data_IF_306228167029
#
_entry.id   IF_306228167029
#
_cell.length_a   1.000
_cell.length_b   1.000
_cell.length_c   1.000
_cell.angle_alpha   90.00
_cell.angle_beta   90.00
_cell.angle_gamma   90.00
#
_symmetry.space_group_name_H-M   'P 1'
#
loop_
_entity.id
_entity.type
_entity.pdbx_description
1 polymer ?
#
# COMPACT_ATOMS: atom_id res chain seq x y z
N UNK A 1 -27.47 7.14 -7.57
CA UNK A 1 -25.88 6.99 -7.52
C UNK A 1 -25.60 5.88 -7.94
N UNK A 2 -26.08 4.52 -7.89
CA UNK A 2 -25.75 3.38 -8.84
C UNK A 2 -25.85 3.07 -10.19
N UNK A 3 -26.96 4.11 -10.55
CA UNK A 3 -27.38 3.28 -12.04
C UNK A 3 -26.20 4.12 -13.38
N UNK A 4 -25.21 5.65 -12.84
CA UNK A 4 -24.20 5.86 -13.54
C UNK A 4 -22.84 5.01 -13.67
N UNK A 5 -22.54 4.02 -13.18
CA UNK A 5 -21.56 2.81 -12.99
C UNK A 5 -21.55 2.25 -14.13
N UNK A 6 -22.00 2.23 -15.24
CA UNK A 6 -21.94 1.06 -16.01
C UNK A 6 -22.32 1.65 -17.97
N UNK A 7 -21.84 2.79 -18.38
CA UNK A 7 -21.80 3.67 -19.44
C UNK A 7 -20.66 3.95 -19.99
N UNK A 8 -20.12 3.09 -21.16
CA UNK A 8 -18.96 3.84 -22.72
C UNK A 8 -20.38 4.98 -23.21
N UNK A 9 -21.37 5.21 -23.18
CA UNK A 9 -22.37 5.94 -23.70
C UNK A 9 -21.92 7.59 -23.30
N UNK A 10 -21.97 7.29 -21.33
CA UNK A 10 -21.98 9.03 -20.83
C UNK A 10 -20.10 9.40 -21.43
N UNK A 11 -19.53 8.66 -21.58
CA UNK A 11 -17.85 9.44 -21.68
C UNK A 11 -18.11 9.75 -23.32
N UNK A 12 -18.90 8.88 -24.57
CA UNK A 12 -19.17 9.38 -25.48
C UNK A 12 -19.62 10.61 -25.94
N UNK A 13 -21.12 10.60 -25.12
CA UNK A 13 -21.85 11.94 -25.52
C UNK A 13 -21.44 13.32 -24.63
N UNK A 14 -20.26 12.86 -23.46
CA UNK A 14 -19.67 13.97 -22.84
C UNK A 14 -18.44 14.47 -23.77
N UNK A 15 -17.85 13.62 -24.50
CA UNK A 15 -16.74 13.84 -25.28
C UNK A 15 -17.13 14.84 -26.43
N UNK A 16 -18.35 14.59 -27.37
CA UNK A 16 -19.10 14.59 -28.76
C UNK A 16 -19.61 16.25 -28.21
N UNK A 17 -19.67 16.21 -26.80
CA UNK A 17 -20.73 17.90 -26.65
C UNK A 17 -19.44 18.21 -26.35
N UNK A 18 -18.42 18.21 -25.73
CA UNK A 18 -17.01 18.86 -25.32
C UNK A 18 -16.58 19.30 -26.59
N UNK A 19 -16.16 18.65 -27.40
CA UNK A 19 -15.97 18.73 -28.81
C UNK A 19 -16.76 20.04 -29.60
N UNK A 20 -17.91 19.53 -29.41
CA UNK A 20 -19.47 20.78 -30.26
C UNK A 20 -18.82 22.09 -29.23
N UNK A 21 -18.68 22.45 -28.20
CA UNK A 21 -18.29 23.45 -27.26
C UNK A 21 -17.11 23.57 -27.60
N UNK A 22 -16.02 23.05 -27.61
CA UNK A 22 -14.54 23.89 -28.27
C UNK A 22 -14.85 24.22 -29.89
N UNK A 23 -16.03 23.84 -30.85
CA UNK A 23 -15.99 24.11 -31.91
C UNK A 23 -16.78 25.28 -32.05
N UNK A 24 -17.95 25.29 -31.19
CA UNK A 24 -18.70 26.91 -31.94
C UNK A 24 -17.89 27.83 -30.74
N UNK A 25 -16.96 27.82 -29.68
CA UNK A 25 -15.84 28.51 -29.51
C UNK A 25 -14.72 29.16 -30.36
N UNK A 26 -14.64 27.95 -31.23
CA UNK A 26 -13.35 28.15 -32.06
C UNK A 26 -14.23 29.42 -33.93
N UNK A 27 -15.17 29.56 -33.73
CA UNK A 27 -16.15 30.31 -34.96
C UNK A 27 -15.72 31.70 -34.33
N UNK A 28 -15.88 31.99 -32.98
CA UNK A 28 -15.72 33.59 -32.14
C UNK A 28 -14.26 33.59 -32.13
N UNK A 29 -13.34 33.51 -32.61
CA UNK A 29 -11.85 33.40 -32.97
C UNK A 29 -11.42 35.23 -32.85
N UNK A 30 -11.93 35.57 -33.58
CA UNK A 30 -11.48 37.63 -34.03
C UNK A 30 -11.07 38.06 -32.95
N UNK A 31 -11.03 37.45 -31.77
CA UNK A 31 -10.49 38.46 -30.37
C UNK A 31 -9.55 37.33 -29.81
N UNK A 32 -8.36 37.75 -29.29
CA UNK A 32 -6.96 36.80 -28.88
C UNK A 32 -7.62 36.29 -27.67
N UNK A 33 -8.92 35.64 -27.07
CA UNK A 33 -8.81 35.27 -25.61
C UNK A 33 -9.28 33.81 -25.45
N UNK A 34 -8.75 33.26 -26.44
CA UNK A 34 -9.07 31.34 -26.70
C UNK A 34 -8.42 30.52 -25.28
N UNK A 35 -7.58 31.09 -25.07
CA UNK A 35 -6.41 30.60 -23.59
C UNK A 35 -7.74 31.01 -22.50
N UNK A 36 -7.82 32.08 -22.31
CA UNK A 36 -8.60 32.81 -21.28
C UNK A 36 -10.08 31.70 -21.18
N UNK A 37 -11.25 31.40 -22.31
CA UNK A 37 -12.34 31.38 -22.59
C UNK A 37 -11.78 29.33 -22.13
N UNK A 38 -10.98 28.87 -22.59
CA UNK A 38 -10.86 27.17 -22.19
C UNK A 38 -10.46 26.93 -20.62
N UNK A 39 -9.53 27.90 -20.23
CA UNK A 39 -9.32 27.88 -18.77
C UNK A 39 -10.56 28.04 -18.49
N UNK A 40 -11.88 28.87 -18.79
CA UNK A 40 -12.90 28.99 -18.19
C UNK A 40 -13.89 27.66 -18.16
N UNK A 41 -13.98 27.10 -18.91
CA UNK A 41 -14.56 25.82 -19.06
C UNK A 41 -13.82 24.81 -17.82
N UNK A 42 -13.24 24.73 -18.17
CA UNK A 42 -11.82 24.01 -17.22
C UNK A 42 -12.71 24.10 -15.72
N UNK A 43 -12.88 25.36 -15.10
CA UNK A 43 -13.10 25.74 -13.87
C UNK A 43 -14.71 25.60 -13.69
N UNK A 44 -15.25 25.58 -14.84
CA UNK A 44 -16.55 25.58 -14.65
C UNK A 44 -16.90 24.72 -13.70
N UNK A 45 -17.96 24.86 -12.42
CA UNK A 45 -18.55 24.48 -11.52
C UNK A 45 -19.87 24.19 -11.56
N UNK A 46 -20.31 22.77 -11.30
CA UNK A 46 -21.86 22.42 -11.33
C UNK A 46 -22.28 22.55 -10.11
N UNK A 47 -23.53 22.87 -10.09
CA UNK A 47 -24.66 22.98 -8.89
C UNK A 47 -24.32 22.41 -7.36
N UNK A 48 -23.11 21.34 -7.63
CA UNK A 48 -22.47 20.33 -6.45
C UNK A 48 -21.36 20.95 -5.88
N UNK A 49 -20.77 22.08 -6.69
CA UNK A 49 -19.21 22.48 -7.03
C UNK A 49 -18.47 21.54 -6.93
N UNK A 50 -18.31 20.57 -8.20
CA UNK A 50 -17.44 20.02 -8.62
C UNK A 50 -17.22 20.18 -9.97
N UNK A 51 -15.34 20.72 -10.49
CA UNK A 51 -15.12 20.84 -11.67
C UNK A 51 -15.29 19.83 -12.58
N UNK A 52 -15.16 19.08 -13.73
CA UNK A 52 -15.12 18.27 -14.84
C UNK A 52 -14.35 16.78 -14.28
N UNK A 53 -13.20 17.67 -14.43
CA UNK A 53 -12.26 16.64 -13.53
C UNK A 53 -12.91 16.10 -12.39
N UNK A 54 -13.21 16.79 -10.89
CA UNK A 54 -13.56 16.27 -9.60
C UNK A 54 -14.61 15.44 -10.13
N UNK A 55 -15.58 15.77 -10.70
CA UNK A 55 -16.51 14.81 -11.38
C UNK A 55 -16.53 13.63 -11.79
N UNK A 56 -15.10 13.52 -12.80
CA UNK A 56 -14.90 12.06 -13.62
C UNK A 56 -14.12 11.30 -12.05
N UNK A 57 -13.54 12.48 -11.33
CA UNK A 57 -12.78 11.06 -9.94
C UNK A 57 -13.93 11.12 -9.51
N UNK A 58 -14.94 11.46 -8.45
CA UNK A 58 -15.76 11.20 -8.06
C UNK A 58 -17.09 9.59 -8.40
N UNK A 59 -17.00 10.08 -9.81
CA UNK A 59 -17.95 9.01 -10.72
C UNK A 59 -16.98 7.65 -10.75
N UNK A 60 -14.94 7.78 -10.77
CA UNK A 60 -14.59 6.99 -10.95
C UNK A 60 -14.48 6.40 -12.55
N UNK A 61 -14.69 7.65 -12.87
CA UNK A 61 -14.48 6.70 -14.91
C UNK A 61 -13.20 7.27 -15.01
N UNK A 62 -12.21 6.12 -15.00
CA UNK A 62 -10.84 6.12 -15.75
C UNK A 62 -10.52 7.15 -17.36
N UNK A 63 -11.29 5.97 -18.30
CA UNK A 63 -11.40 6.53 -19.23
C UNK A 63 -11.48 8.60 -19.31
N UNK A 64 -12.48 8.64 -18.99
CA UNK A 64 -13.03 10.74 -18.86
C UNK A 64 -11.73 11.08 -18.43
N UNK A 65 -11.46 10.83 -17.18
CA UNK A 65 -10.25 11.55 -16.16
C UNK A 65 -9.08 11.07 -17.17
N UNK A 66 -8.72 10.09 -18.03
CA UNK A 66 -7.40 10.22 -18.58
C UNK A 66 -7.39 10.92 -19.97
N UNK A 67 -8.78 11.17 -20.71
CA UNK A 67 -8.92 11.68 -21.42
C UNK A 67 -8.98 13.17 -21.22
N UNK A 68 -9.40 13.87 -20.02
CA UNK A 68 -9.24 15.17 -19.22
C UNK A 68 -7.59 15.85 -19.17
N UNK A 69 -6.99 14.62 -18.47
CA UNK A 69 -5.88 15.14 -18.36
C UNK A 69 -4.85 15.11 -19.58
N UNK A 70 -5.34 14.18 -20.29
CA UNK A 70 -4.51 14.19 -21.47
C UNK A 70 -5.15 15.41 -22.21
N UNK A 71 -5.96 16.25 -22.60
CA UNK A 71 -6.45 17.69 -23.26
C UNK A 71 -5.85 18.73 -22.55
N UNK A 72 -5.72 18.22 -21.30
CA UNK A 72 -5.02 20.12 -20.01
C UNK A 72 -3.49 19.96 -20.06
N UNK A 73 -3.00 18.82 -20.84
CA UNK A 73 -1.14 18.72 -20.82
C UNK A 73 -1.02 19.88 -22.07
N UNK A 74 0.33 20.69 -21.49
CA UNK A 74 1.08 21.61 -22.09
C UNK A 74 2.29 21.03 -22.92
N UNK A 75 2.88 20.79 -24.03
CA UNK A 75 4.14 20.51 -24.42
C UNK A 75 5.16 21.61 -24.08
N UNK A 76 6.26 21.44 -23.43
CA UNK A 76 7.67 22.50 -23.23
C UNK A 76 8.22 22.32 -23.70
N UNK A 77 8.96 21.26 -24.30
CA UNK A 77 9.67 20.61 -25.48
C UNK A 77 9.40 18.91 -25.87
N UNK A 78 9.93 18.87 -27.40
CA UNK A 78 9.79 17.69 -27.59
C UNK A 78 10.91 17.84 -28.67
N UNK A 79 12.22 16.61 -28.23
CA UNK A 79 13.13 15.89 -28.52
C UNK A 79 13.16 14.65 -29.33
N UNK A 80 13.12 14.73 -30.80
CA UNK A 80 12.89 13.36 -31.12
C UNK A 80 11.58 12.80 -30.35
N UNK A 81 11.76 11.25 -29.70
CA UNK A 81 11.03 10.54 -29.15
C UNK A 81 10.66 11.02 -27.21
N UNK A 82 11.35 11.70 -27.66
CA UNK A 82 11.02 12.22 -26.19
C UNK A 82 10.33 13.68 -25.94
N UNK A 83 9.32 13.37 -24.88
CA UNK A 83 8.54 14.47 -25.23
C UNK A 83 8.78 15.25 -23.68
N UNK A 84 8.74 16.54 -22.83
CA UNK A 84 8.71 16.79 -21.59
C UNK A 84 7.57 17.47 -22.13
N UNK A 85 6.12 16.81 -21.04
CA UNK A 85 4.68 17.48 -21.23
C UNK A 85 4.70 18.25 -19.35
N UNK A 86 4.09 19.27 -19.27
CA UNK A 86 3.41 19.83 -18.34
C UNK A 86 2.08 19.87 -17.72
N UNK A 87 1.51 19.14 -16.77
CA UNK A 87 0.45 18.82 -16.53
C UNK A 87 -0.29 20.18 -15.12
N UNK A 88 -1.19 20.05 -15.27
CA UNK A 88 -1.40 22.05 -14.11
C UNK A 88 -2.01 21.23 -13.06
N UNK A 89 -1.59 21.15 -12.26
CA UNK A 89 -1.62 20.89 -10.07
C UNK A 89 -2.73 21.89 -9.72
N UNK A 90 -3.27 22.78 -10.44
CA UNK A 90 -4.30 23.59 -10.08
C UNK A 90 -5.51 22.77 -8.88
N UNK A 91 -6.30 21.70 -9.97
CA UNK A 91 -7.33 21.15 -8.98
C UNK A 91 -6.41 19.77 -8.64
N UNK A 92 -5.42 19.55 -8.71
CA UNK A 92 -4.93 18.44 -8.83
C UNK A 92 -4.18 17.42 -6.68
N UNK A 93 -3.69 18.97 -6.42
CA UNK A 93 -3.02 18.73 -5.22
C UNK A 93 -4.33 19.07 -4.15
N UNK A 94 -5.32 19.54 -4.21
CA UNK A 94 -6.63 19.73 -2.78
C UNK A 94 -7.22 18.93 -2.76
N UNK A 95 -7.97 17.97 -3.95
CA UNK A 95 -9.40 17.12 -3.45
C UNK A 95 -9.32 15.91 -3.05
N UNK A 96 -8.18 15.16 -3.52
CA UNK A 96 -8.59 13.81 -3.85
C UNK A 96 -7.54 12.76 -2.64
N UNK A 97 -8.64 13.50 -1.20
CA UNK A 97 -8.68 12.56 0.03
C UNK A 97 -9.24 10.91 -0.20
N UNK A 98 -10.00 10.69 -0.98
CA UNK A 98 -11.13 9.51 -0.97
C UNK A 98 -10.82 8.84 -2.57
N UNK A 99 -10.62 9.63 -3.36
CA UNK A 99 -10.47 8.83 -4.86
C UNK A 99 -9.56 7.38 -5.53
N UNK A 100 -9.98 6.47 -4.54
CA UNK A 100 -9.23 4.77 -4.72
C UNK A 100 -9.04 4.86 -6.30
N UNK A 101 -10.11 4.82 -7.10
CA UNK A 101 -9.62 4.16 -8.51
C UNK A 101 -8.70 5.61 -9.32
N UNK A 102 -8.82 6.93 -8.74
CA UNK A 102 -7.62 8.20 -9.45
C UNK A 102 -6.17 7.59 -9.50
N UNK A 103 -5.67 6.44 -8.31
CA UNK A 103 -4.36 6.38 -8.06
C UNK A 103 -3.87 5.42 -9.26
N UNK A 104 -4.33 4.84 -9.73
CA UNK A 104 -3.90 4.01 -10.93
C UNK A 104 -3.43 4.61 -12.06
N UNK A 105 -3.90 6.41 -12.46
CA UNK A 105 -3.12 7.41 -13.44
C UNK A 105 -1.68 7.00 -13.19
N UNK A 106 -0.89 7.05 -14.47
CA UNK A 106 0.75 7.19 -14.41
C UNK A 106 1.03 8.21 -13.76
N UNK A 107 0.52 9.70 -14.34
CA UNK A 107 0.73 11.15 -13.99
C UNK A 107 0.61 11.12 -12.52
N UNK A 108 -0.23 10.39 -12.11
CA UNK A 108 -0.73 10.93 -10.52
C UNK A 108 0.19 10.05 -9.75
N UNK A 109 0.71 8.38 -9.85
CA UNK A 109 1.44 7.52 -9.64
C UNK A 109 3.49 8.91 -9.72
N UNK A 110 3.26 9.39 -10.80
CA UNK A 110 5.07 10.23 -10.99
C UNK A 110 4.72 11.37 -9.94
N UNK A 111 3.85 12.09 -9.23
CA UNK A 111 3.38 12.91 -8.36
C UNK A 111 3.45 12.67 -7.60
N UNK A 112 3.25 11.68 -7.06
CA UNK A 112 3.23 10.44 -5.63
C UNK A 112 4.68 10.23 -5.58
N UNK A 113 4.89 9.44 -6.29
CA UNK A 113 6.58 9.61 -6.75
C UNK A 113 7.69 10.72 -5.97
N UNK A 114 7.42 11.72 -6.79
CA UNK A 114 8.22 12.83 -6.68
C UNK A 114 8.05 13.07 -5.40
N UNK A 115 6.64 13.56 -4.40
CA UNK A 115 6.15 14.09 -3.21
C UNK A 115 7.05 13.09 -2.31
N UNK A 116 7.16 11.92 -2.87
CA UNK A 116 7.82 11.02 -1.49
C UNK A 116 9.33 10.91 -1.94
N UNK A 117 9.54 11.18 -2.60
CA UNK A 117 11.17 11.72 -2.57
C UNK A 117 11.77 12.58 -2.01
N UNK A 118 10.92 13.70 -1.98
CA UNK A 118 11.59 14.74 -1.37
C UNK A 118 10.76 15.09 0.24
N UNK A 119 9.98 14.76 -0.22
CA UNK A 119 8.79 15.01 1.49
C UNK A 119 8.90 14.13 2.43
N UNK A 120 7.99 12.86 2.05
CA UNK A 120 8.00 11.59 2.96
C UNK A 120 9.43 10.86 3.38
N UNK A 121 10.12 10.81 2.03
CA UNK A 121 10.96 9.99 2.86
C UNK A 121 11.93 10.84 4.04
N UNK A 122 12.14 11.77 4.00
CA UNK A 122 13.31 12.29 4.87
C UNK A 122 12.52 13.03 6.53
N UNK A 123 10.42 12.76 6.64
CA UNK A 123 9.84 12.45 7.73
C UNK A 123 9.85 11.36 8.22
N UNK A 124 9.56 10.44 7.50
CA UNK A 124 9.75 8.95 7.31
C UNK A 124 11.06 8.10 8.70
N UNK A 125 11.77 8.68 7.71
CA UNK A 125 13.44 8.66 8.61
C UNK A 125 13.73 8.86 10.11
N UNK A 126 13.18 10.41 10.18
CA UNK A 126 13.54 10.88 11.12
C UNK A 126 12.84 10.30 12.15
N UNK A 127 11.03 9.95 12.12
CA UNK A 127 10.13 9.13 12.97
C UNK A 127 10.60 7.88 12.86
N UNK A 128 11.04 7.27 12.34
CA UNK A 128 11.95 5.74 12.56
C UNK A 128 13.05 5.93 13.55
N UNK A 129 13.71 6.86 13.20
CA UNK A 129 15.05 6.72 13.99
C UNK A 129 14.40 7.11 15.64
N UNK A 130 13.68 7.98 15.65
CA UNK A 130 13.25 8.58 17.08
C UNK A 130 12.51 6.86 17.38
N UNK A 131 11.47 6.16 17.01
CA UNK A 131 10.94 5.03 17.40
C UNK A 131 11.65 4.06 17.64
N UNK A 132 12.89 3.70 16.66
CA UNK A 132 14.05 2.70 16.80
C UNK A 132 15.15 2.85 17.85
N UNK A 133 15.64 4.35 18.31
CA UNK A 133 16.15 4.63 19.92
C UNK A 133 15.15 4.13 21.06
N UNK A 134 13.93 5.20 20.69
CA UNK A 134 13.11 3.89 21.71
C UNK A 134 13.25 2.89 21.97
N UNK A 135 13.03 1.86 21.05
CA UNK A 135 13.23 0.35 21.02
C UNK A 135 14.38 -0.18 21.69
N UNK A 136 15.64 0.16 21.54
CA UNK A 136 16.63 0.02 21.74
C UNK A 136 16.82 0.67 23.37
N UNK A 137 16.30 1.71 23.56
CA UNK A 137 16.35 1.54 25.27
C UNK A 137 15.20 0.52 25.57
N UNK A 138 14.51 0.55 25.60
CA UNK A 138 13.64 -0.58 25.74
C UNK A 138 13.87 -2.02 25.95
N UNK A 139 14.77 -2.63 24.38
CA UNK A 139 15.62 -3.78 24.52
C UNK A 139 16.54 -3.43 25.87
N UNK A 140 17.26 -2.20 26.01
CA UNK A 140 18.52 -2.76 27.25
C UNK A 140 17.94 -2.41 28.15
N UNK A 141 16.85 -1.82 29.00
CA UNK A 141 15.75 -2.43 30.13
C UNK A 141 15.69 -3.63 30.49
N UNK A 142 15.21 -4.47 29.08
CA UNK A 142 14.68 -5.91 29.58
C UNK A 142 16.40 -6.88 29.89
N UNK A 143 17.12 -6.29 29.30
CA UNK A 143 18.31 -7.17 28.67
C UNK A 143 19.31 -7.26 30.10
N UNK A 144 19.39 -5.83 30.60
CA UNK A 144 19.82 -5.49 32.48
C UNK A 144 19.14 -5.98 33.08
N UNK A 145 17.66 -6.56 33.24
CA UNK A 145 16.81 -6.96 33.98
C UNK A 145 17.05 -8.88 34.13
N UNK A 146 17.31 -9.27 32.99
CA UNK A 146 18.05 -10.71 32.89
C UNK A 146 19.14 -10.90 33.31
N UNK A 147 20.29 -9.97 33.14
CA UNK A 147 21.86 -9.97 34.26
C UNK A 147 21.55 -9.86 35.14
N UNK A 148 20.42 -9.87 36.15
CA UNK A 148 20.47 -10.12 37.60
C UNK A 148 19.99 -11.57 37.80
N UNK A 149 21.35 -11.92 37.75
CA UNK A 149 21.10 -13.94 38.19
C UNK A 149 20.50 -13.80 39.60
N UNK A 150 19.05 -14.59 39.95
CA UNK A 150 18.33 -14.64 40.53
C UNK A 150 19.20 -15.51 42.05
N UNK A 151 20.04 -14.73 42.60
CA UNK A 151 20.77 -15.68 43.41
C UNK A 151 19.48 -16.30 44.59
N UNK A 152 19.51 -17.44 44.52
CA UNK A 152 19.09 -18.25 45.10
C UNK A 152 19.81 -19.20 46.03
N UNK A 153 19.92 -18.44 46.92
CA UNK A 153 20.91 -19.05 47.80
C UNK A 153 19.31 -20.23 48.61
N UNK A 154 18.87 -20.82 48.38
CA UNK A 154 18.09 -21.82 48.59
C UNK A 154 18.93 -22.63 49.94
N UNK A 155 18.51 -21.85 51.30
CA UNK A 155 19.27 -22.22 52.82
C UNK A 155 18.14 -23.64 53.00
N UNK A 156 19.10 -24.92 52.52
CA UNK A 156 18.47 -26.04 52.97
C UNK A 156 18.05 -25.71 54.29
N UNK A 157 16.99 -25.53 55.08
CA UNK A 157 16.69 -25.45 56.45
C UNK A 157 16.27 -27.08 56.73
N UNK A 158 17.00 -27.63 57.04
CA UNK A 158 17.15 -29.33 57.85
C UNK A 158 15.82 -28.87 58.52
N UNK A 159 14.84 -29.14 58.53
CA UNK A 159 13.47 -29.18 59.55
C UNK A 159 12.13 -28.78 59.04
N UNK A 160 11.84 -30.19 58.80
CA UNK A 160 10.36 -30.72 58.19
C UNK A 160 10.06 -31.90 57.75
N UNK A 161 10.94 -32.95 58.68
CA UNK A 161 10.38 -34.10 57.99
C UNK A 161 9.54 -34.82 59.06
N UNK A 162 7.53 -34.11 58.95
CA UNK A 162 6.82 -34.44 59.41
C UNK A 162 5.75 -33.88 58.37
N UNK A 163 5.68 -33.40 57.61
CA UNK A 163 4.57 -32.89 56.55
C UNK A 163 5.03 -32.87 55.16
N UNK A 164 5.50 -34.61 54.99
CA UNK A 164 5.61 -35.17 53.55
C UNK A 164 4.13 -36.01 53.21
N UNK A 165 3.20 -35.77 53.60
CA UNK A 165 2.32 -36.15 53.43
C UNK A 165 1.27 -36.02 52.24
N UNK A 166 1.16 -34.67 52.37
CA UNK A 166 -0.10 -33.80 51.48
C UNK A 166 0.41 -32.75 50.52
N UNK A 167 1.72 -32.53 50.47
CA UNK A 167 2.01 -31.94 49.28
C UNK A 167 2.70 -32.62 47.70
N UNK A 168 2.51 -33.99 48.17
CA UNK A 168 2.88 -34.79 46.89
C UNK A 168 1.86 -34.65 45.88
N UNK A 169 0.26 -34.22 46.11
CA UNK A 169 -0.87 -34.41 45.41
C UNK A 169 -0.63 -33.12 44.63
N UNK A 170 -0.13 -32.26 44.92
CA UNK A 170 -0.53 -30.89 44.21
C UNK A 170 1.19 -30.71 43.84
N UNK A 171 2.35 -31.37 43.44
CA UNK A 171 3.58 -31.29 43.16
C UNK A 171 3.24 -32.17 42.57
N UNK A 172 2.93 -33.12 42.04
CA UNK A 172 2.21 -34.37 41.47
C UNK A 172 1.22 -33.85 39.67
N UNK A 173 0.05 -33.06 40.37
CA UNK A 173 -0.17 -32.36 39.63
C UNK A 173 0.39 -31.10 39.01
N UNK A 174 1.32 -30.79 39.27
CA UNK A 174 2.10 -29.66 38.87
C UNK A 174 3.00 -30.24 37.70
N UNK A 175 4.13 -31.32 38.26
CA UNK A 175 4.70 -31.78 37.42
C UNK A 175 3.63 -32.84 36.16
N UNK A 176 2.75 -33.25 36.01
CA UNK A 176 1.76 -33.95 35.05
C UNK A 176 1.34 -32.51 33.97
N UNK A 177 1.16 -31.06 34.89
CA UNK A 177 0.63 -30.32 33.85
C UNK A 177 2.09 -29.54 33.47
N UNK A 178 3.28 -29.82 33.50
CA UNK A 178 4.58 -29.62 32.89
C UNK A 178 4.85 -30.66 31.80
N UNK A 179 4.51 -31.84 32.20
CA UNK A 179 4.36 -32.81 31.03
C UNK A 179 3.80 -32.65 30.06
N UNK A 180 2.07 -32.19 30.38
CA UNK A 180 1.77 -31.75 28.71
C UNK A 180 1.78 -30.88 28.52
N UNK A 181 2.30 -29.14 29.14
CA UNK A 181 3.14 -28.47 28.20
C UNK A 181 4.51 -28.87 27.54
N UNK A 182 5.32 -29.95 28.15
CA UNK A 182 6.15 -30.44 26.75
C UNK A 182 5.83 -31.02 25.93
N UNK A 183 4.76 -31.99 25.82
CA UNK A 183 4.06 -32.57 24.73
C UNK A 183 3.20 -31.62 23.94
N UNK A 184 2.60 -30.51 24.45
CA UNK A 184 2.18 -29.29 23.09
C UNK A 184 3.42 -28.51 22.82
N UNK A 185 4.13 -28.61 23.29
CA UNK A 185 5.73 -27.70 23.20
C UNK A 185 6.22 -28.54 21.75
N UNK A 186 6.02 -29.68 21.91
CA UNK A 186 7.10 -30.85 21.04
C UNK A 186 5.89 -30.99 20.06
N UNK A 187 4.36 -30.71 19.92
CA UNK A 187 3.69 -30.68 19.33
C UNK A 187 4.00 -29.74 18.01
N UNK A 188 4.37 -28.44 18.70
CA UNK A 188 4.27 -26.98 17.89
C UNK A 188 5.79 -26.84 17.30
N UNK A 189 6.96 -27.77 18.15
CA UNK A 189 8.22 -27.71 17.41
C UNK A 189 8.31 -28.90 16.01
N UNK A 190 6.93 -29.71 16.90
CA UNK A 190 7.43 -30.57 15.29
C UNK A 190 6.51 -30.18 13.94
N UNK A 191 5.60 -28.86 14.04
CA UNK A 191 4.93 -28.19 13.01
C UNK A 191 5.82 -27.66 12.20
N UNK A 192 7.03 -27.18 13.23
CA UNK A 192 7.74 -26.37 12.33
C UNK A 192 8.97 -27.27 11.84
N UNK A 193 9.42 -28.17 11.92
CA UNK A 193 9.97 -29.36 11.24
C UNK A 193 10.90 -30.09 12.45
N UNK A 194 11.16 -29.51 13.59
CA UNK A 194 11.92 -29.90 14.48
C UNK A 194 11.51 -31.16 15.42
N UNK A 195 12.08 -32.36 14.96
CA UNK A 195 11.54 -33.52 15.70
C UNK A 195 12.54 -34.46 16.85
N UNK A 196 12.21 -34.27 17.48
CA UNK A 196 12.98 -34.89 19.41
C UNK A 196 12.62 -36.60 19.04
N UNK A 197 13.40 -37.36 18.25
CA UNK A 197 12.94 -38.84 18.16
C UNK A 197 13.09 -39.40 19.24
N UNK A 198 14.30 -38.57 20.04
CA UNK A 198 14.62 -39.66 21.57
C UNK A 198 13.86 -39.14 22.64
N UNK A 199 12.68 -38.22 22.35
CA UNK A 199 11.75 -38.10 23.45
C UNK A 199 10.79 -38.99 23.12
N UNK A 200 10.42 -39.28 21.88
CA UNK A 200 9.24 -40.69 21.73
C UNK A 200 9.72 -41.57 21.99
N UNK A 201 11.19 -42.18 21.82
CA UNK A 201 11.85 -43.61 22.09
C UNK A 201 12.00 -43.76 23.40
N UNK A 202 11.71 -42.89 24.22
CA UNK A 202 11.75 -42.61 25.88
C UNK A 202 10.15 -43.53 26.54
N UNK A 203 9.85 -43.43 25.54
CA UNK A 203 8.03 -43.90 26.09
C UNK A 203 7.79 -45.25 26.31
N UNK A 204 6.48 -45.62 26.81
CA UNK A 204 5.64 -46.78 27.52
C UNK A 204 5.96 -47.86 25.91
N UNK A 205 5.98 -47.38 24.93
CA UNK A 205 5.59 -47.91 23.81
C UNK A 205 5.68 -47.44 22.44
N UNK A 206 7.38 -47.76 22.63
CA UNK A 206 8.68 -46.26 21.32
C UNK A 206 8.00 -46.69 20.38
N UNK A 207 7.54 -48.07 19.94
CA UNK A 207 7.16 -48.65 19.04
C UNK A 207 5.96 -48.11 18.11
N UNK A 208 4.99 -48.16 18.60
CA UNK A 208 3.75 -47.61 18.33
C UNK A 208 3.86 -45.73 18.19
N UNK A 209 4.19 -45.31 18.96
CA UNK A 209 4.92 -43.72 19.19
C UNK A 209 5.25 -43.19 17.95
N UNK A 210 6.79 -44.08 17.01
CA UNK A 210 6.92 -43.91 15.96
C UNK A 210 6.07 -44.35 14.92
N UNK A 211 5.68 -45.51 15.04
CA UNK A 211 5.04 -45.59 13.81
C UNK A 211 3.97 -44.11 13.19
N UNK A 212 2.96 -43.75 14.55
CA UNK A 212 2.38 -42.93 14.58
C UNK A 212 2.89 -41.66 13.91
N UNK A 213 4.06 -41.08 14.51
CA UNK A 213 4.76 -39.70 14.05
C UNK A 213 5.59 -39.66 12.62
N UNK A 214 5.53 -41.47 12.38
CA UNK A 214 5.46 -41.29 10.82
C UNK A 214 4.49 -40.66 9.78
N UNK A 215 3.43 -41.47 10.35
CA UNK A 215 1.99 -41.28 9.40
C UNK A 215 1.45 -39.73 9.76
N UNK A 216 2.09 -39.16 10.84
CA UNK A 216 1.61 -37.65 10.99
C UNK A 216 2.87 -37.17 9.92
N UNK A 217 3.84 -37.22 9.79
CA UNK A 217 4.97 -36.08 8.79
C UNK A 217 4.54 -36.64 7.37
N UNK A 218 4.01 -37.95 6.80
CA UNK A 218 3.55 -37.51 5.92
C UNK A 218 2.01 -37.00 5.40
N UNK A 219 1.32 -37.18 6.25
CA UNK A 219 -0.20 -36.54 6.29
C UNK A 219 0.28 -34.83 5.80
N UNK A 220 1.18 -34.54 7.19
CA UNK A 220 1.74 -32.57 7.19
C UNK A 220 2.16 -32.48 5.79
N UNK A 221 2.99 -33.45 5.41
CA UNK A 221 3.92 -32.79 4.13
C UNK A 221 2.69 -33.17 2.91
N UNK A 222 1.44 -34.15 2.98
CA UNK A 222 0.94 -34.02 1.64
C UNK A 222 -0.42 -32.96 2.16
N UNK A 223 -0.68 -32.04 2.99
CA UNK A 223 -1.53 -30.93 3.32
C UNK A 223 -0.91 -29.81 3.27
N UNK A 224 0.69 -29.85 3.48
CA UNK A 224 1.47 -28.11 2.89
C UNK A 224 1.95 -28.35 1.41
N UNK A 225 1.71 -29.43 0.68
CA UNK A 225 1.62 -29.13 -1.07
C UNK A 225 0.62 -28.60 -1.29
N UNK A 226 -0.80 -29.43 -0.70
CA UNK A 226 -1.65 -28.77 -1.19
C UNK A 226 -2.04 -27.46 -0.93
N UNK A 227 -1.59 -26.77 0.02
CA UNK A 227 -1.81 -25.46 0.47
C UNK A 227 -0.88 -24.87 -0.57
N UNK A 228 0.65 -25.07 -0.50
CA UNK A 228 1.19 -24.83 -2.07
C UNK A 228 0.84 -24.64 -3.08
N UNK A 229 0.13 -25.40 -3.70
CA UNK A 229 -0.01 -25.80 -4.84
C UNK A 229 -1.30 -24.48 -4.47
N UNK A 230 -2.42 -24.18 -4.42
CA UNK A 230 -3.31 -23.47 -3.91
C UNK A 230 -2.59 -22.01 -4.13
N UNK A 231 -1.95 -21.69 -3.50
CA UNK A 231 -1.29 -20.52 -3.44
C UNK A 231 -0.18 -20.01 -4.39
N UNK A 232 0.37 -20.97 -5.02
CA UNK A 232 1.34 -20.30 -6.27
C UNK A 232 0.35 -20.64 -7.71
N UNK A 233 -0.48 -20.92 -7.72
CA UNK A 233 -1.29 -21.22 -9.18
C UNK A 233 -1.99 -20.05 -9.73
N UNK A 234 -3.38 -19.28 -9.23
CA UNK A 234 -4.13 -18.69 -9.72
C UNK A 234 -4.22 -17.00 -8.87
N UNK A 235 -3.53 -17.39 -7.69
CA UNK A 235 -3.64 -16.18 -6.33
C UNK A 235 -2.27 -15.33 -6.59
N UNK A 236 -0.83 -16.36 -7.28
CA UNK A 236 0.09 -15.45 -7.09
C UNK A 236 -0.01 -13.87 -8.22
N UNK A 237 -1.01 -14.36 -9.38
CA UNK A 237 -0.56 -13.26 -10.22
C UNK A 237 -2.05 -12.12 -10.33
N UNK A 238 -2.97 -12.73 -9.43
CA UNK A 238 -4.12 -12.05 -8.90
C UNK A 238 -3.36 -11.04 -7.80
N UNK A 239 -2.71 -11.71 -6.60
CA UNK A 239 -2.11 -11.03 -5.57
C UNK A 239 -1.79 -9.79 -6.23
N UNK A 240 -0.49 -10.25 -7.15
CA UNK A 240 0.34 -9.72 -7.96
C UNK A 240 0.05 -8.08 -8.36
N UNK A 241 -1.03 -8.49 -8.62
CA UNK A 241 -2.08 -7.40 -9.82
C UNK A 241 -2.52 -6.39 -8.76
N UNK A 242 -3.39 -6.96 -7.91
CA UNK A 242 -3.76 -6.39 -6.43
C UNK A 242 -2.74 -5.44 -5.64
N UNK A 243 -1.94 -6.35 -5.66
CA UNK A 243 -0.83 -5.78 -4.26
C UNK A 243 -0.23 -4.65 -5.27
N UNK A 244 0.35 -4.25 -6.61
CA UNK A 244 0.99 -3.01 -7.08
C UNK A 244 -0.66 -2.24 -7.05
N UNK A 245 -1.51 -2.58 -6.90
CA UNK A 245 -2.68 -0.96 -6.95
C UNK A 245 -2.76 -0.67 -5.46
N UNK A 246 -3.01 -1.88 -4.84
CA UNK A 246 -2.46 -1.50 -3.19
C UNK A 246 -1.14 -0.72 -2.58
N UNK A 247 0.06 -0.97 -3.22
CA UNK A 247 1.09 -0.66 -2.85
C UNK A 247 1.08 1.35 -3.12
N UNK A 248 0.39 1.48 -4.37
CA UNK A 248 0.36 2.69 -5.03
C UNK A 248 -0.60 3.52 -3.90
N UNK A 249 -1.86 3.11 -3.84
CA UNK A 249 -2.60 3.63 -3.12
C UNK A 249 -1.98 3.68 -1.29
N UNK A 250 -1.46 2.80 -0.76
CA UNK A 250 -1.48 2.83 0.85
C UNK A 250 -0.12 4.00 0.57
N UNK A 251 0.97 3.75 -0.45
CA UNK A 251 2.08 5.40 -0.47
C UNK A 251 1.37 6.37 -0.75
N UNK A 252 -0.11 6.64 -1.66
CA UNK A 252 -0.43 8.32 -1.43
C UNK A 252 -1.00 8.09 -0.40
N UNK A 253 -1.79 7.50 0.14
CA UNK A 253 -2.61 7.73 1.27
C UNK A 253 -1.26 8.19 2.70
N UNK A 254 -0.40 7.24 2.91
CA UNK A 254 0.65 8.06 3.99
C UNK A 254 1.27 9.07 3.58
N UNK A 255 1.47 9.26 1.94
CA UNK A 255 1.47 10.85 1.84
C UNK A 255 1.21 11.81 2.03
N UNK A 256 -0.29 11.58 1.48
CA UNK A 256 -1.14 12.66 2.09
C UNK A 256 -1.49 13.14 4.03
N UNK A 257 -1.22 11.73 4.89
CA UNK A 257 -1.35 11.99 5.81
C UNK A 257 0.08 12.75 6.68
N UNK A 258 1.05 12.36 5.91
CA UNK A 258 2.26 13.13 6.53
C UNK A 258 2.03 14.51 6.15
N UNK A 259 1.62 14.49 4.70
CA UNK A 259 1.15 16.36 4.53
C UNK A 259 0.27 17.09 5.08
N UNK A 260 -0.50 16.49 5.62
CA UNK A 260 -1.76 16.84 6.55
C UNK A 260 -0.88 17.29 7.87
N UNK A 261 -0.10 16.64 8.38
CA UNK A 261 0.53 16.74 9.74
C UNK A 261 1.46 17.95 9.74
N UNK A 262 2.00 18.63 8.87
CA UNK A 262 2.92 19.73 8.40
C UNK A 262 2.17 20.60 8.49
N UNK A 263 2.60 22.01 9.16
CA UNK A 263 2.41 23.62 9.35
C UNK A 263 2.85 23.87 7.87
N UNK A 264 1.65 24.60 7.71
CA UNK A 264 1.82 25.25 6.45
C UNK A 264 2.52 26.27 5.48
N UNK A 265 3.36 26.36 6.52
CA UNK A 265 4.74 27.87 6.44
C UNK A 265 5.18 26.54 6.00
N UNK A 266 6.07 25.56 6.55
CA UNK A 266 7.24 24.72 6.00
C UNK A 266 6.76 23.97 4.68
N UNK A 267 5.17 23.90 4.44
CA UNK A 267 5.02 23.16 3.65
C UNK A 267 5.23 24.20 1.82
N UNK A 268 5.56 25.56 2.25
CA UNK A 268 5.82 25.95 1.12
C UNK A 268 7.20 26.10 0.61
N UNK A 269 8.25 25.99 1.79
CA UNK A 269 9.45 25.80 0.92
C UNK A 269 10.26 24.85 0.77
N UNK A 270 8.51 23.35 1.09
CA UNK A 270 8.94 22.07 0.27
C UNK A 270 8.83 21.97 -1.22
N UNK A 271 7.78 22.39 -1.21
CA UNK A 271 6.67 22.50 -2.80
C UNK A 271 7.53 22.94 -3.60
N UNK A 272 8.58 24.05 -3.78
CA UNK A 272 9.27 24.84 -4.64
C UNK A 272 9.91 23.70 -5.38
N UNK A 273 10.26 22.01 -5.09
CA UNK A 273 11.01 20.98 -5.11
C UNK A 273 10.49 19.70 -6.85
N UNK A 274 9.10 20.31 -6.35
CA UNK A 274 8.79 18.94 -7.50
C UNK A 274 7.67 19.66 -8.66
N UNK A 275 7.45 20.61 -8.74
CA UNK A 275 6.15 21.39 -9.67
C UNK A 275 7.29 23.22 -10.44
N UNK A 276 6.82 23.34 -11.21
CA UNK A 276 7.80 24.60 -11.98
C UNK A 276 6.28 25.39 -12.20
N UNK A 277 6.55 26.78 -11.79
CA UNK A 277 5.70 27.93 -12.16
C UNK A 277 5.41 27.91 -13.32
N UNK A 278 4.67 28.35 -14.04
CA UNK A 278 4.42 28.52 -15.42
C UNK A 278 3.46 29.73 -15.63
N UNK A 279 3.57 30.78 -15.83
CA UNK A 279 2.56 32.03 -15.62
C UNK A 279 1.55 32.16 -14.47
N UNK A 280 2.23 31.75 -13.51
CA UNK A 280 1.78 31.98 -11.77
C UNK A 280 0.78 30.91 -11.55
N UNK A 281 0.95 29.84 -12.33
CA UNK A 281 0.41 28.13 -11.71
C UNK A 281 1.39 27.47 -11.88
N UNK A 282 1.07 26.02 -10.82
CA UNK A 282 1.49 24.99 -10.80
C UNK A 282 1.57 23.72 -11.42
N UNK A 283 2.47 23.56 -12.34
CA UNK A 283 2.55 22.51 -13.41
C UNK A 283 3.82 21.27 -12.63
N UNK A 284 3.35 20.11 -13.18
CA UNK A 284 3.81 19.14 -12.80
C UNK A 284 4.55 19.04 -14.66
N UNK A 285 6.23 18.52 -14.45
CA UNK A 285 6.56 18.21 -15.60
C UNK A 285 6.80 16.99 -15.22
N UNK A 286 6.42 16.10 -16.74
CA UNK A 286 6.32 14.61 -17.14
C UNK A 286 7.39 13.88 -17.88
N UNK A 287 8.31 13.54 -18.07
CA UNK A 287 9.09 13.04 -19.38
C UNK A 287 8.47 11.96 -19.82
N UNK A 288 7.77 12.01 -21.35
CA UNK A 288 7.57 10.78 -21.76
C UNK A 288 7.96 10.66 -23.17
N UNK A 289 8.31 9.17 -23.33
CA UNK A 289 8.95 8.31 -24.00
C UNK A 289 7.60 8.16 -25.46
N UNK A 290 7.41 9.06 -26.58
CA UNK A 290 6.54 8.24 -27.39
C UNK A 290 7.12 7.07 -28.14
N UNK A 291 6.60 6.07 -27.84
CA UNK A 291 6.71 4.57 -28.38
C UNK A 291 6.10 4.83 -29.73
N UNK A 292 6.11 4.34 -30.93
CA UNK A 292 5.39 4.25 -32.38
C UNK A 292 4.72 3.48 -31.76
N UNK A 293 4.35 2.18 -31.24
CA UNK A 293 3.35 1.39 -31.28
C UNK A 293 1.86 1.86 -30.65
N UNK A 294 2.30 3.05 -29.46
CA UNK A 294 0.90 3.62 -28.84
C UNK A 294 -0.05 4.07 -29.27
N UNK A 295 0.83 4.98 -30.64
CA UNK A 295 -0.31 5.97 -31.86
C UNK A 295 -1.49 5.09 -32.45
N UNK A 296 -1.02 3.52 -32.61
CA UNK A 296 -1.69 2.92 -33.30
C UNK A 296 -2.85 1.89 -32.99
N UNK A 297 -2.47 2.22 -31.90
CA UNK A 297 -3.57 1.84 -30.87
C UNK A 297 -4.92 3.35 -30.38
N UNK A 298 -4.32 4.13 -30.46
CA UNK A 298 -5.24 5.26 -30.51
C UNK A 298 -6.36 5.70 -31.67
N UNK A 299 -5.80 5.34 -32.59
CA UNK A 299 -6.03 5.64 -34.24
C UNK A 299 -7.38 4.79 -34.13
N UNK A 300 -7.41 3.11 -33.74
CA UNK A 300 -8.23 2.53 -33.83
C UNK A 300 -8.83 2.37 -33.16
N UNK A 301 -8.63 2.55 -31.69
CA UNK A 301 -9.94 3.48 -31.12
C UNK A 301 -11.00 4.62 -31.10
N UNK A 302 -10.42 5.06 -32.04
CA UNK A 302 -11.32 6.35 -32.32
C UNK A 302 -12.21 6.11 -33.90
N UNK A 303 -12.17 4.76 -34.63
CA UNK A 303 -12.73 4.32 -36.01
C UNK A 303 -13.85 3.43 -35.48
N UNK A 304 -13.65 2.87 -34.44
CA UNK A 304 -15.07 2.10 -33.86
C UNK A 304 -15.75 2.68 -32.85
#
# INVERSE_FOLDING_TARGET
MLVIRNLPEIYAKFKARWIEQQASNDNDKTSGSTSTKQTKLWNRLNKDGFTPLTLAADISQSKMLSWLLYERKKIQWSYGNVSCLLHPLDQLDRDFHDAYILLVHPIIISLIDKKWKYFAYRILIRRFLITFLYLLVFLGTTILQQTRPETTSRKKDKKTASIHGTYSNVSRQITCLEGYISSIKQCFLGLLGDFDIDHYAGGQYPKTSITLLIFYIVIITILLLNLLIAMMGDTYADVKKSATKLWHLERARTALDLESGIAKSERYLTNNKYWVDVQGKPYLQVEQVKNDLSDSMNDKENDD
#
